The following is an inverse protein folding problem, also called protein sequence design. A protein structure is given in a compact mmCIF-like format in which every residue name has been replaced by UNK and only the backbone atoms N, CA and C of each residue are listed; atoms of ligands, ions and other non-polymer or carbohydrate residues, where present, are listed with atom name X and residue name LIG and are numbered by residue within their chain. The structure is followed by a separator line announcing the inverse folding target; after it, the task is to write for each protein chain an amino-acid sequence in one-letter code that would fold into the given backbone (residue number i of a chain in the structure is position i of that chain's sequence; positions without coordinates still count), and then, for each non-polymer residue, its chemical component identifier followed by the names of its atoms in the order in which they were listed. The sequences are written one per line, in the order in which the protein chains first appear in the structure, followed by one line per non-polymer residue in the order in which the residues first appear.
data_IF_831872220941
#
_entry.id   IF_831872220941
#
_cell.length_a   1.000
_cell.length_b   1.000
_cell.length_c   1.000
_cell.angle_alpha   90.00
_cell.angle_beta   90.00
_cell.angle_gamma   90.00
#
_symmetry.space_group_name_H-M   'P 1'
#
loop_
_entity.id
_entity.type
_entity.pdbx_description
1 polymer ?
#
# COMPACT_ATOMS: atom_id res chain seq x y z
N UNK A 1 -7.93 9.73 -9.99
CA UNK A 1 -6.27 9.85 -9.98
C UNK A 1 -5.69 8.81 -9.72
N UNK A 2 -4.31 8.60 -9.40
CA UNK A 2 -3.43 7.14 -9.17
C UNK A 2 -4.16 5.61 -8.93
N UNK A 3 -5.57 6.18 -7.74
CA UNK A 3 -5.85 4.79 -6.77
C UNK A 3 -6.77 4.09 -8.03
N UNK A 4 -7.01 5.22 -8.73
CA UNK A 4 -8.82 4.24 -9.80
C UNK A 4 -7.69 3.78 -10.93
N UNK A 5 -6.37 3.93 -11.04
CA UNK A 5 -5.49 3.32 -12.48
C UNK A 5 -4.88 2.60 -11.13
N UNK A 6 -4.89 1.82 -10.35
CA UNK A 6 -4.18 1.05 -9.52
C UNK A 6 -4.56 -0.32 -9.94
N UNK A 7 -6.08 -0.70 -10.49
CA UNK A 7 -6.03 -1.92 -11.13
C UNK A 7 -5.83 -1.88 -12.47
N UNK A 8 -5.85 -1.49 -13.08
CA UNK A 8 -5.14 -1.15 -14.35
C UNK A 8 -3.54 -1.12 -14.26
N UNK A 9 -2.81 -0.76 -13.79
CA UNK A 9 -1.07 -0.90 -13.22
C UNK A 9 -1.15 -2.53 -12.56
N UNK A 10 -1.93 -2.58 -11.75
CA UNK A 10 -1.90 -4.17 -10.96
C UNK A 10 -2.05 -5.18 -12.72
N UNK A 11 -3.29 -5.11 -13.40
CA UNK A 11 -3.41 -5.89 -14.60
C UNK A 11 -2.11 -6.00 -15.78
N UNK A 12 -1.83 -4.89 -15.63
CA UNK A 12 -0.45 -4.84 -17.04
C UNK A 12 0.60 -5.54 -16.03
N UNK A 13 1.03 -4.90 -14.90
CA UNK A 13 2.07 -5.96 -14.36
C UNK A 13 1.97 -6.96 -14.15
N UNK A 14 0.44 -7.41 -13.72
CA UNK A 14 0.51 -9.34 -13.88
C UNK A 14 0.72 -9.87 -15.40
N UNK A 15 0.48 -9.41 -15.91
CA UNK A 15 0.96 -9.41 -17.91
C UNK A 15 1.94 -9.78 -17.79
N UNK A 16 3.36 -9.01 -17.12
CA UNK A 16 4.89 -9.44 -17.62
C UNK A 16 5.43 -10.69 -16.47
N UNK A 17 4.60 -11.23 -16.49
CA UNK A 17 4.37 -12.57 -15.26
C UNK A 17 5.48 -12.54 -13.88
N UNK A 18 4.82 -11.20 -12.99
CA UNK A 18 4.95 -11.32 -12.19
C UNK A 18 4.06 -12.20 -11.43
N UNK A 19 4.54 -12.92 -9.91
CA UNK A 19 3.74 -13.52 -9.00
C UNK A 19 2.40 -13.06 -8.54
N UNK A 20 1.43 -13.53 -8.27
CA UNK A 20 0.73 -12.86 -7.27
C UNK A 20 0.74 -12.64 -6.39
N UNK A 21 1.36 -13.67 -5.30
CA UNK A 21 2.24 -13.39 -4.32
C UNK A 21 3.06 -12.30 -4.04
N UNK A 22 3.68 -11.40 -5.12
CA UNK A 22 4.23 -10.53 -4.73
C UNK A 22 3.98 -9.33 -4.09
N UNK A 23 4.68 -8.95 -3.15
CA UNK A 23 4.30 -7.80 -2.27
C UNK A 23 4.04 -6.48 -2.63
N UNK A 24 3.08 -5.78 -1.95
CA UNK A 24 3.00 -4.28 -1.89
C UNK A 24 2.08 -3.92 -1.10
N UNK A 25 2.54 -2.49 -0.76
CA UNK A 25 2.32 -1.84 0.00
C UNK A 25 1.48 -0.73 -0.80
N UNK A 26 0.82 -0.21 0.13
CA UNK A 26 0.24 1.40 -0.23
C UNK A 26 0.51 2.20 1.00
N UNK A 27 1.38 3.66 0.52
CA UNK A 27 1.06 4.75 1.61
C UNK A 27 0.71 5.85 1.66
N UNK A 28 -0.76 5.94 2.26
CA UNK A 28 -1.34 7.00 1.90
C UNK A 28 -0.77 7.74 3.08
N UNK A 29 -1.18 9.58 2.70
CA UNK A 29 -0.70 10.29 3.52
C UNK A 29 0.90 10.30 3.72
N UNK A 30 1.84 9.89 3.44
CA UNK A 30 3.13 9.48 3.72
C UNK A 30 3.93 10.58 4.31
N UNK A 31 4.54 10.74 5.62
CA UNK A 31 4.88 11.54 6.68
C UNK A 31 3.78 12.55 7.30
N UNK A 32 2.54 12.59 6.93
CA UNK A 32 1.87 12.85 7.95
C UNK A 32 1.07 12.37 9.32
N UNK A 33 0.50 13.11 9.98
CA UNK A 33 -0.13 12.65 11.32
C UNK A 33 -1.17 11.28 10.64
N UNK A 34 -2.09 11.72 9.53
CA UNK A 34 -3.21 10.65 9.11
C UNK A 34 -2.26 9.76 8.38
N UNK A 35 -1.08 9.66 8.19
CA UNK A 35 -0.10 8.54 6.92
C UNK A 35 -0.97 7.34 7.17
N UNK A 36 -2.02 6.39 6.51
CA UNK A 36 -2.18 5.08 6.46
C UNK A 36 -1.13 4.07 6.15
N UNK A 37 -0.19 2.92 6.08
CA UNK A 37 0.06 1.92 5.39
C UNK A 37 -0.86 0.41 5.36
N UNK A 38 -1.15 0.39 4.12
CA UNK A 38 -2.05 -1.32 3.21
C UNK A 38 -0.66 -2.04 3.07
N UNK A 39 -0.57 -2.97 3.15
CA UNK A 39 0.03 -3.91 3.00
C UNK A 39 -0.45 -5.51 2.34
N UNK A 40 -0.12 -5.84 1.22
CA UNK A 40 -1.08 -6.86 0.67
C UNK A 40 0.00 -7.52 -0.07
N UNK A 41 -0.56 -8.44 -1.33
CA UNK A 41 -0.21 -8.86 -2.56
C UNK A 41 -0.88 -8.33 -3.47
N UNK A 42 0.29 -8.78 -4.93
CA UNK A 42 -1.02 -7.83 -6.73
C UNK A 42 -1.96 -8.79 -6.42
N UNK A 43 -2.44 -9.84 -5.95
CA UNK A 43 -3.50 -10.36 -5.69
C UNK A 43 -4.78 -10.05 -5.23
N UNK A 44 -4.58 -9.42 -3.72
CA UNK A 44 -5.47 -8.88 -3.35
C UNK A 44 -5.48 -7.10 -3.09
N UNK A 45 -4.49 -6.69 -3.37
CA UNK A 45 -3.87 -4.77 -3.14
C UNK A 45 -5.06 -3.88 -3.38
N UNK A 46 -5.82 -3.95 -4.68
CA UNK A 46 -7.23 -3.67 -4.81
C UNK A 46 -8.21 -3.63 -4.38
N UNK A 47 -8.53 -4.87 -4.14
CA UNK A 47 -9.55 -5.30 -2.57
C UNK A 47 -9.39 -4.57 -1.69
N UNK A 48 -8.05 -4.92 -0.97
CA UNK A 48 -7.70 -4.01 0.35
C UNK A 48 -7.78 -2.54 -0.02
N UNK A 49 -7.09 -2.23 -1.15
CA UNK A 49 -7.48 -0.31 -1.59
C UNK A 49 -9.09 0.12 -1.79
N UNK A 50 -10.13 -0.58 -2.03
CA UNK A 50 -10.97 -0.43 -1.54
C UNK A 50 -12.06 -0.56 -0.61
N UNK A 51 -11.68 -1.43 0.12
CA UNK A 51 -12.05 -1.32 1.75
C UNK A 51 -11.58 -0.91 2.07
N UNK A 52 -10.11 -0.09 2.04
CA UNK A 52 -9.87 0.79 3.20
C UNK A 52 -10.45 2.36 2.38
N UNK A 53 -10.95 2.52 1.21
CA UNK A 53 -11.00 4.10 0.32
C UNK A 53 -9.91 4.78 0.24
N UNK A 54 -8.57 4.31 -0.14
CA UNK A 54 -7.65 4.79 -0.61
C UNK A 54 -7.79 6.12 -1.41
N UNK A 55 -7.56 7.19 -0.82
CA UNK A 55 -7.63 8.43 -1.39
C UNK A 55 -6.21 8.44 -1.83
N UNK A 56 -5.98 9.92 -3.14
CA UNK A 56 -4.36 10.27 -3.05
C UNK A 56 -4.58 11.40 -1.51
N UNK A 57 -3.14 11.91 -1.80
CA UNK A 57 -2.15 11.27 -1.72
C UNK A 57 -1.72 10.24 -1.50
N UNK A 58 -1.37 8.89 -2.77
CA UNK A 58 -0.97 8.03 -2.09
C UNK A 58 0.27 7.37 -2.90
N UNK A 59 1.16 6.34 -2.58
CA UNK A 59 2.38 6.20 -2.79
C UNK A 59 1.98 4.28 -2.57
N UNK A 60 2.57 3.80 -4.14
CA UNK A 60 2.24 2.38 -4.34
C UNK A 60 3.81 1.59 -4.30
N UNK A 61 4.03 0.50 -3.37
CA UNK A 61 5.99 -0.02 -3.21
C UNK A 61 5.14 -1.63 -3.75
N UNK A 62 5.67 -2.07 -4.55
CA UNK A 62 5.86 -3.45 -5.10
C UNK A 62 7.13 -4.04 -5.17
N UNK A 63 7.33 -5.11 -4.37
CA UNK A 63 8.64 -6.17 -4.41
C UNK A 63 8.53 -6.52 -2.95
N UNK A 64 9.90 -7.32 -3.01
CA UNK A 64 10.09 -8.07 -1.02
C UNK A 64 10.66 -6.61 -0.35
N UNK A 65 10.96 -5.25 -0.54
CA UNK A 65 11.10 -3.85 -0.22
C UNK A 65 10.49 -4.01 0.84
N UNK A 66 9.05 -4.73 0.85
CA UNK A 66 7.36 -4.55 1.71
C UNK A 66 7.69 -5.18 2.94
N UNK A 67 8.59 -6.15 2.78
CA UNK A 67 8.83 -6.88 4.11
C UNK A 67 10.20 -6.39 5.31
N UNK A 68 10.64 -5.10 4.54
CA UNK A 68 11.52 -4.36 5.64
C UNK A 68 10.63 -3.36 6.40
N UNK A 69 10.09 -3.03 6.04
CA UNK A 69 8.46 -2.37 6.57
C UNK A 69 8.60 -2.77 8.16
N UNK A 70 8.54 -3.94 8.56
CA UNK A 70 8.60 -4.69 9.89
C UNK A 70 9.33 -4.93 10.48
N UNK A 71 10.06 -4.66 10.09
CA UNK A 71 12.15 -4.93 10.35
C UNK A 71 12.52 -3.17 11.00
N UNK A 72 12.04 -2.18 10.26
CA UNK A 72 12.81 -0.41 10.64
C UNK A 72 11.01 0.61 10.27
N UNK A 73 10.40 0.00 11.08
CA UNK A 73 9.22 0.22 11.91
C UNK A 73 9.41 1.79 12.38
N UNK A 74 10.28 2.74 11.76
CA UNK A 74 10.71 3.57 12.71
C UNK A 74 9.53 4.71 13.14
N UNK A 75 8.72 5.23 12.16
CA UNK A 75 8.01 5.95 12.21
C UNK A 75 6.66 5.11 12.53
N UNK A 76 6.42 5.43 14.17
CA UNK A 76 5.11 4.89 14.48
C UNK A 76 3.89 6.00 14.87
N UNK A 77 3.09 5.95 14.30
CA UNK A 77 1.94 7.02 14.19
C UNK A 77 1.69 7.14 16.29
N UNK A 78 1.68 8.23 16.08
CA UNK A 78 1.43 8.56 17.91
C UNK A 78 0.08 7.86 18.06
N UNK A 79 0.23 6.82 19.20
CA UNK A 79 -1.13 6.72 19.88
C UNK A 79 -2.06 7.52 20.06
N UNK A 80 -3.10 7.28 19.43
CA UNK A 80 -4.16 8.32 20.20
C UNK A 80 -4.65 7.99 21.99
N UNK A 81 -4.35 8.99 22.42
CA UNK A 81 -4.85 8.78 23.82
C UNK A 81 -5.97 9.89 23.99
N UNK A 82 -7.14 8.91 23.87
CA UNK A 82 -8.11 9.63 24.04
C UNK A 82 -8.13 9.83 25.27
N UNK A 83 -8.71 10.67 25.94
CA UNK A 83 -9.06 11.65 27.01
C UNK A 83 -10.48 11.37 27.54
#
# INVERSE_FOLDING_TARGET
MGTEKLELIINKIKGGKINDKTLVAIIQNGTLKNQTVITGSLGNIVSLAKEHNVKPPAIVIIGDIVNLNKKIKWYIQGTRVES
#
